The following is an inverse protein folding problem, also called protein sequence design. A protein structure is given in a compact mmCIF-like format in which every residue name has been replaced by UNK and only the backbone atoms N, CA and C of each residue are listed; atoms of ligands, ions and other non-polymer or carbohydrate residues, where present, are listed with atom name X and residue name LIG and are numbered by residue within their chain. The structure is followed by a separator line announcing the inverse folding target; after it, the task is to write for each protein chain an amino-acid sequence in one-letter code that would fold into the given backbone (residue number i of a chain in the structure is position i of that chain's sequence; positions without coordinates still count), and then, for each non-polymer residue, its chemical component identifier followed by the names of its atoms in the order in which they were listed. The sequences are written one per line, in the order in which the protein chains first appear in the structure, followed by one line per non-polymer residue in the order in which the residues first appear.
data_IF_291166037465
#
_entry.id   IF_291166037465
#
_cell.length_a   1.000
_cell.length_b   1.000
_cell.length_c   1.000
_cell.angle_alpha   90.00
_cell.angle_beta   90.00
_cell.angle_gamma   90.00
#
_symmetry.space_group_name_H-M   'P 1'
#
loop_
_entity.id
_entity.type
_entity.pdbx_description
1 polymer ?
#
# COMPACT_ATOMS: atom_id res chain seq x y z
N UNK A 1 27.85 23.61 7.73
CA UNK A 1 27.17 23.40 6.61
C UNK A 1 27.71 22.34 6.11
N UNK A 2 28.65 21.12 6.66
CA UNK A 2 29.30 19.93 6.27
C UNK A 2 28.30 19.01 6.13
N UNK A 3 27.38 19.80 6.77
CA UNK A 3 26.54 18.45 7.71
C UNK A 3 25.81 17.57 6.85
N UNK A 4 25.13 18.77 5.86
CA UNK A 4 24.56 18.28 4.12
C UNK A 4 25.33 17.27 3.18
N UNK A 5 26.13 17.30 3.31
CA UNK A 5 27.31 16.18 2.29
C UNK A 5 26.92 15.44 2.47
N UNK A 6 27.33 14.73 3.83
CA UNK A 6 27.48 13.56 4.05
C UNK A 6 26.28 13.07 4.43
N UNK A 7 24.68 13.45 4.42
CA UNK A 7 23.64 13.36 4.29
C UNK A 7 22.92 13.18 3.25
N UNK A 8 23.57 13.34 2.15
CA UNK A 8 23.23 13.57 0.87
C UNK A 8 23.83 11.96 0.36
N UNK A 9 25.36 11.85 0.50
CA UNK A 9 25.53 10.38 0.32
C UNK A 9 25.66 9.36 0.87
N UNK A 10 24.69 9.27 2.14
CA UNK A 10 23.81 8.32 2.52
C UNK A 10 22.57 7.49 2.17
N UNK A 11 21.90 8.94 1.94
CA UNK A 11 20.28 8.92 1.25
C UNK A 11 21.25 7.54 0.27
N UNK A 12 21.27 7.98 -1.25
CA UNK A 12 21.87 6.75 -1.69
C UNK A 12 21.96 5.41 -1.90
N UNK A 13 22.96 5.60 -0.96
CA UNK A 13 23.35 3.71 -0.27
C UNK A 13 21.80 3.14 0.00
N UNK A 14 20.83 4.24 1.03
CA UNK A 14 19.64 3.12 1.59
C UNK A 14 18.95 2.76 0.40
N UNK A 15 18.98 3.64 -0.49
CA UNK A 15 17.85 3.46 -1.35
C UNK A 15 18.32 2.32 -2.36
N UNK A 16 19.41 1.95 -2.31
CA UNK A 16 20.24 0.98 -2.81
C UNK A 16 20.03 -0.60 -2.04
N UNK A 17 20.08 -0.53 -1.08
CA UNK A 17 20.11 -1.43 0.08
C UNK A 17 18.62 -1.90 0.51
N UNK A 18 18.22 -3.07 0.44
CA UNK A 18 16.96 -3.97 0.88
C UNK A 18 17.48 -4.25 2.37
N UNK A 19 16.58 -3.42 3.06
CA UNK A 19 16.42 -3.37 4.63
C UNK A 19 15.20 -4.33 5.28
N UNK A 20 14.79 -5.09 4.45
CA UNK A 20 13.44 -6.40 4.84
C UNK A 20 14.77 -7.80 4.02
N UNK A 21 14.20 -8.38 4.91
CA UNK A 21 14.24 -9.88 4.62
C UNK A 21 13.76 -9.96 3.04
N UNK A 22 13.80 -11.01 2.19
CA UNK A 22 13.24 -11.16 1.05
C UNK A 22 11.89 -12.20 1.21
N UNK A 23 11.62 -12.68 2.34
CA UNK A 23 10.69 -13.32 2.86
C UNK A 23 9.52 -12.63 3.02
N UNK A 24 10.18 -11.41 3.67
CA UNK A 24 9.46 -10.42 4.02
C UNK A 24 8.39 -9.73 3.38
N UNK A 25 9.65 -9.56 2.27
CA UNK A 25 9.17 -8.10 1.36
C UNK A 25 8.08 -8.94 0.33
N UNK A 26 8.39 -10.49 0.22
CA UNK A 26 6.95 -11.31 -0.45
C UNK A 26 6.00 -11.15 0.42
N UNK A 27 5.79 -11.34 1.39
CA UNK A 27 4.74 -11.13 2.18
C UNK A 27 4.38 -9.94 1.62
N UNK A 28 4.49 -8.62 1.90
CA UNK A 28 4.35 -7.26 1.66
C UNK A 28 3.89 -7.52 0.34
N UNK A 29 4.53 -7.82 -0.62
CA UNK A 29 3.99 -7.70 -2.14
C UNK A 29 2.61 -8.53 -2.40
N UNK A 30 2.68 -9.83 -1.30
CA UNK A 30 0.99 -10.67 -1.78
C UNK A 30 0.73 -9.64 -0.76
N UNK A 31 0.24 -9.20 0.18
CA UNK A 31 -0.59 -7.59 0.95
C UNK A 31 -1.07 -7.10 -0.01
N UNK A 32 -0.11 -6.51 -0.44
CA UNK A 32 -0.83 -5.95 -1.65
C UNK A 32 -1.50 -6.24 -2.59
N UNK A 33 -1.88 -6.95 -3.06
CA UNK A 33 -2.80 -7.95 -3.98
C UNK A 33 -3.86 -8.19 -3.45
N UNK A 34 -3.44 -8.49 -1.88
CA UNK A 34 -4.46 -9.11 -1.56
C UNK A 34 -5.70 -7.60 -1.06
N UNK A 35 -4.99 -6.71 -0.63
CA UNK A 35 -5.49 -5.18 -0.77
C UNK A 35 -6.52 -4.73 -1.86
N UNK A 36 -5.95 -4.96 -2.85
CA UNK A 36 -6.80 -4.25 -3.87
C UNK A 36 -7.77 -5.29 -4.51
N UNK A 37 -7.86 -6.76 -4.38
CA UNK A 37 -9.10 -7.66 -4.34
C UNK A 37 -9.86 -7.58 -3.43
N UNK A 38 -9.92 -7.10 -2.38
CA UNK A 38 -10.75 -6.96 -1.20
C UNK A 38 -11.32 -5.41 -1.25
N UNK A 39 -10.28 -4.55 -2.04
CA UNK A 39 -10.94 -3.24 -2.50
C UNK A 39 -12.21 -3.59 -3.78
N UNK A 40 -11.78 -3.99 -4.63
CA UNK A 40 -12.44 -4.19 -5.45
C UNK A 40 -13.66 -5.08 -5.04
N UNK A 41 -14.03 -6.27 -4.30
CA UNK A 41 -14.96 -6.90 -3.82
C UNK A 41 -15.91 -5.55 -3.40
N UNK A 42 -15.58 -4.81 -2.52
CA UNK A 42 -16.43 -3.99 -1.79
C UNK A 42 -16.80 -2.97 -3.06
N UNK A 43 -16.11 -2.35 -3.95
CA UNK A 43 -16.57 -1.49 -4.98
C UNK A 43 -17.85 -2.49 -5.67
N UNK A 44 -17.25 -3.79 -6.39
CA UNK A 44 -18.64 -4.30 -6.29
C UNK A 44 -19.47 -4.45 -6.12
N UNK A 45 -19.83 -4.02 -4.30
CA UNK A 45 -21.07 -4.25 -3.77
C UNK A 45 -22.13 -2.79 -3.77
N UNK A 46 -20.68 -2.03 -4.48
CA UNK A 46 -21.62 -0.13 -4.60
C UNK A 46 -22.56 -0.36 -5.91
N UNK A 47 -22.25 -1.60 -6.47
CA UNK A 47 -22.89 -1.45 -7.94
C UNK A 47 -24.33 -2.11 -7.55
N UNK A 48 -24.41 -2.85 -6.90
CA UNK A 48 -25.39 -3.84 -6.47
C UNK A 48 -26.91 -2.86 -6.12
N UNK A 49 -28.25 -2.90 -6.79
CA UNK A 49 -29.10 -2.48 -6.96
C UNK A 49 -29.97 -2.60 -5.60
N UNK A 50 -30.30 -3.58 -5.27
CA UNK A 50 -30.47 -4.15 -4.24
C UNK A 50 -30.17 -3.38 -2.67
N UNK A 51 -29.12 -2.78 -2.88
CA UNK A 51 -28.63 -2.13 -1.85
C UNK A 51 -29.17 -0.67 -0.90
N UNK A 52 -29.24 -0.08 0.02
CA UNK A 52 -29.45 1.08 0.27
C UNK A 52 -28.03 1.87 -0.15
N UNK A 53 -28.70 3.36 -0.21
CA UNK A 53 -27.46 4.45 -0.39
C UNK A 53 -26.43 4.48 0.74
N UNK A 54 -26.79 3.95 2.19
CA UNK A 54 -26.26 3.71 3.52
C UNK A 54 -25.33 3.02 3.13
N UNK A 55 -25.90 1.21 2.52
CA UNK A 55 -25.23 0.28 2.46
C UNK A 55 -24.06 0.51 1.27
N UNK A 56 -24.44 1.07 0.43
CA UNK A 56 -23.44 1.59 -0.67
C UNK A 56 -22.27 2.68 -0.07
N UNK A 57 -22.69 3.19 0.39
CA UNK A 57 -21.54 4.14 1.68
C UNK A 57 -20.91 3.61 1.91
N UNK A 58 -21.38 2.42 2.77
CA UNK A 58 -20.33 1.86 3.63
C UNK A 58 -19.13 1.15 2.77
N UNK A 59 -20.11 0.85 2.10
CA UNK A 59 -19.07 -0.38 0.84
C UNK A 59 -18.05 0.80 0.52
N UNK A 60 -18.21 2.01 -0.04
CA UNK A 60 -16.83 2.61 -0.85
C UNK A 60 -16.18 2.81 0.54
N UNK A 61 -16.75 3.38 1.62
CA UNK A 61 -15.84 3.96 2.90
C UNK A 61 -14.83 2.25 2.93
N UNK A 62 -15.15 1.32 2.82
CA UNK A 62 -13.89 0.40 3.02
C UNK A 62 -12.93 -0.31 2.11
N UNK A 63 -13.72 0.05 0.65
CA UNK A 63 -12.70 -0.02 -0.86
C UNK A 63 -11.91 0.96 -0.40
N UNK A 64 -12.36 2.69 -0.02
CA UNK A 64 -10.98 3.30 0.18
C UNK A 64 -9.88 2.90 1.05
N UNK A 65 -10.72 2.51 2.02
CA UNK A 65 -9.54 1.83 3.25
C UNK A 65 -8.48 0.66 3.01
N UNK A 66 -8.88 0.04 2.13
CA UNK A 66 -8.57 -0.90 1.11
C UNK A 66 -7.56 -0.66 0.24
N UNK A 67 -7.99 0.54 -0.34
CA UNK A 67 -7.11 0.95 -1.55
C UNK A 67 -6.09 2.05 -0.89
N UNK A 68 -6.37 2.37 0.05
CA UNK A 68 -5.37 3.37 1.06
C UNK A 68 -4.60 2.35 1.63
N UNK A 69 -4.43 1.35 2.14
CA UNK A 69 -3.40 0.21 2.49
C UNK A 69 -2.90 -0.20 1.72
N UNK A 70 -3.36 -1.02 0.65
CA UNK A 70 -2.58 -0.91 -0.52
C UNK A 70 -1.32 0.14 -1.13
N UNK A 71 -1.95 1.36 -1.20
CA UNK A 71 -0.80 2.53 -1.48
C UNK A 71 0.43 2.20 -0.31
N UNK A 72 -0.29 2.22 1.16
CA UNK A 72 0.84 2.23 1.85
C UNK A 72 1.74 1.14 2.17
N UNK A 73 1.10 -0.05 1.70
CA UNK A 73 2.11 -1.18 1.64
C UNK A 73 3.08 -1.11 0.56
N UNK A 74 2.55 -0.51 -0.65
CA UNK A 74 3.27 -0.08 -1.47
C UNK A 74 4.68 0.62 -1.40
N UNK A 75 3.85 1.71 -0.88
CA UNK A 75 5.40 2.85 -0.47
C UNK A 75 6.36 1.81 0.55
N UNK A 76 5.86 1.14 1.54
CA UNK A 76 6.81 0.43 2.20
C UNK A 76 7.71 -0.42 1.64
N UNK A 77 6.72 -1.16 0.67
CA UNK A 77 7.57 -2.48 -0.69
C UNK A 77 8.55 -1.33 -1.09
N UNK A 78 8.34 -0.25 -1.74
CA UNK A 78 9.30 0.57 -2.21
C UNK A 78 10.58 1.01 -1.89
N UNK A 79 10.50 1.22 -0.45
CA UNK A 79 11.52 2.05 0.55
C UNK A 79 12.24 1.13 0.92
N UNK A 80 11.99 -0.47 1.09
CA UNK A 80 12.82 -1.79 2.23
C UNK A 80 12.65 -2.83 1.07
N UNK A 81 12.05 -2.32 -0.04
CA UNK A 81 12.31 -4.02 -0.40
C UNK A 81 13.11 -3.72 -2.35
N UNK A 82 13.22 -2.81 -2.35
CA UNK A 82 13.48 -2.23 -3.76
C UNK A 82 15.05 -1.25 -3.62
#
# INVERSE_FOLDING_TARGET
MLVFMFIISINPIFSKERKYPENVCVEIFDAIGIFLTLADKEWEQTKNVEKTELEKSKHSEKALFFSQAAANYSTVYETVCR
#
